data_IF_087682536668
#
_entry.id   IF_087682536668
#
_cell.length_a   1.000
_cell.length_b   1.000
_cell.length_c   1.000
_cell.angle_alpha   90.00
_cell.angle_beta   90.00
_cell.angle_gamma   90.00
#
_symmetry.space_group_name_H-M   'P 1'
#
loop_
_entity.id
_entity.type
_entity.pdbx_description
1 polymer ?
#
# COMPACT_ATOMS: atom_id res chain seq x y z
N UNK A 1 4.83 3.04 12.63
CA UNK A 1 3.85 2.53 11.93
C UNK A 1 3.51 3.93 11.60
N UNK A 2 3.02 4.12 9.67
CA UNK A 2 3.03 5.21 9.54
C UNK A 2 1.59 4.96 8.92
N UNK A 3 0.24 5.97 9.27
CA UNK A 3 -0.98 5.99 8.65
C UNK A 3 -0.74 6.91 7.55
N UNK A 4 -1.58 5.98 6.74
CA UNK A 4 -1.47 7.03 4.81
C UNK A 4 -2.85 7.44 5.07
N UNK A 5 -3.35 9.07 4.98
CA UNK A 5 -4.26 9.60 5.46
C UNK A 5 -4.82 10.07 3.32
N UNK A 6 -3.81 10.15 2.73
CA UNK A 6 -4.27 11.04 1.25
C UNK A 6 -3.43 9.77 0.72
N UNK A 7 -3.66 9.70 -1.04
CA UNK A 7 -3.40 9.22 -2.30
C UNK A 7 -2.14 9.66 -2.91
N UNK A 8 -1.42 10.60 -1.96
CA UNK A 8 -0.20 11.50 -2.41
C UNK A 8 0.53 10.56 -1.66
N UNK A 9 -0.12 10.71 -0.09
CA UNK A 9 1.09 10.05 0.36
C UNK A 9 1.48 8.54 0.83
N UNK A 10 -0.26 7.97 -0.17
CA UNK A 10 0.44 6.70 -0.81
C UNK A 10 0.98 5.67 -1.64
N UNK A 11 0.91 7.21 -2.63
CA UNK A 11 1.96 7.03 -3.98
C UNK A 11 3.62 7.09 -3.15
N UNK A 12 3.82 7.89 -2.58
CA UNK A 12 4.68 8.17 -2.16
C UNK A 12 5.18 6.79 -1.34
N UNK A 13 4.84 6.21 -0.78
CA UNK A 13 5.47 4.99 0.06
C UNK A 13 5.52 3.67 -0.80
N UNK A 14 4.30 3.99 -1.93
CA UNK A 14 4.41 2.53 -2.24
C UNK A 14 5.49 3.25 -3.55
N UNK A 15 5.95 4.33 -4.14
CA UNK A 15 7.67 4.27 -5.10
C UNK A 15 8.64 3.85 -3.95
N UNK A 16 8.80 4.36 -2.52
CA UNK A 16 9.67 3.99 -1.74
C UNK A 16 10.08 2.57 -1.35
N UNK A 17 8.40 2.00 -1.50
CA UNK A 17 8.57 0.36 -1.52
C UNK A 17 9.18 0.00 -2.73
N UNK A 18 8.63 -0.17 -4.11
CA UNK A 18 9.41 -0.46 -5.28
C UNK A 18 10.77 -0.44 -5.66
N UNK A 19 11.41 0.70 -4.56
CA UNK A 19 13.28 0.65 -4.65
C UNK A 19 13.21 -0.51 -3.24
N UNK A 20 12.77 -0.84 -2.23
CA UNK A 20 12.91 -1.67 -1.14
C UNK A 20 12.97 -3.12 -1.58
N UNK A 21 14.16 -4.17 -1.12
CA UNK A 21 14.38 -5.26 -1.34
C UNK A 21 13.20 -6.58 -0.22
N UNK A 22 12.17 -5.68 0.54
CA UNK A 22 11.39 -6.18 1.49
C UNK A 22 10.06 -6.14 1.43
N UNK A 23 8.98 -7.25 2.33
CA UNK A 23 7.76 -6.51 2.38
C UNK A 23 7.80 -5.30 2.78
N UNK A 24 6.37 -5.02 2.71
CA UNK A 24 5.96 -3.82 3.49
C UNK A 24 4.05 -4.18 4.24
N UNK A 25 4.14 -3.61 5.58
CA UNK A 25 2.99 -3.12 5.99
C UNK A 25 2.89 -2.25 6.21
N UNK A 26 1.53 -1.63 5.50
CA UNK A 26 1.28 -0.26 5.55
C UNK A 26 -0.57 -0.49 6.22
N UNK A 27 -0.56 0.86 7.27
CA UNK A 27 -2.24 1.45 7.03
C UNK A 27 -2.60 2.07 6.22
N UNK A 28 -3.44 2.06 5.75
CA UNK A 28 -4.58 2.82 4.64
C UNK A 28 -5.52 3.13 5.51
N UNK A 29 -6.20 4.50 5.10
CA UNK A 29 -7.69 4.27 5.55
C UNK A 29 -8.59 4.12 4.34
N UNK A 30 -9.70 3.24 4.80
CA UNK A 30 -10.40 2.56 3.72
C UNK A 30 -10.59 3.28 2.01
N UNK A 31 -11.03 4.41 2.37
CA UNK A 31 -11.28 5.50 1.29
C UNK A 31 -9.90 5.00 0.12
N UNK A 32 -8.97 4.90 0.18
CA UNK A 32 -8.24 4.71 -0.55
C UNK A 32 -7.14 3.28 -1.04
N UNK A 33 -8.55 2.39 -0.26
CA UNK A 33 -7.97 0.87 -0.47
C UNK A 33 -8.52 0.40 -2.27
N UNK A 34 -9.36 1.57 -2.56
CA UNK A 34 -9.54 1.17 -4.07
C UNK A 34 -8.41 1.85 -5.02
N UNK A 35 -7.89 3.28 -4.28
CA UNK A 35 -6.80 3.63 -5.58
C UNK A 35 -5.27 2.88 -5.31
N UNK A 36 -5.19 1.89 -4.25
CA UNK A 36 -4.08 1.15 -3.70
C UNK A 36 -4.13 0.22 -4.74
N UNK A 37 -4.36 -0.72 -5.61
CA UNK A 37 -4.38 -1.72 -6.60
C UNK A 37 -3.50 -0.91 -7.93
N UNK A 38 -4.20 0.09 -8.08
CA UNK A 38 -3.84 0.73 -9.29
C UNK A 38 -2.78 1.78 -9.13
N UNK A 39 -2.36 2.25 -8.23
CA UNK A 39 -1.33 2.70 -7.89
C UNK A 39 0.37 1.56 -7.90
N UNK A 40 -0.39 0.61 -6.86
CA UNK A 40 0.47 -0.53 -6.77
C UNK A 40 1.62 -1.28 -8.29
N UNK A 41 0.17 -1.44 -8.84
CA UNK A 41 0.86 -1.56 -10.01
C UNK A 41 1.49 -1.04 -10.99
N UNK A 42 0.96 0.15 -11.15
CA UNK A 42 2.05 1.38 -11.63
C UNK A 42 3.45 1.13 -11.40
N UNK A 43 3.73 0.62 -9.85
CA UNK A 43 5.40 0.65 -9.60
C UNK A 43 5.97 -0.93 -9.63
N UNK A 44 5.33 -1.63 -10.56
CA UNK A 44 5.22 -3.56 -10.16
C UNK A 44 5.12 -3.63 -8.65
N UNK A 45 4.47 -3.19 -7.75
CA UNK A 45 3.97 -3.73 -6.65
C UNK A 45 2.47 -4.62 -6.47
N UNK A 46 2.19 -5.22 -5.86
CA UNK A 46 1.24 -5.90 -5.53
C UNK A 46 0.76 -5.81 -3.74
N UNK A 47 -0.67 -5.97 -4.01
CA UNK A 47 -1.15 -6.36 -2.84
C UNK A 47 -1.40 -7.69 -2.81
N UNK A 48 -0.62 -8.05 -1.39
CA UNK A 48 -1.05 -9.57 -1.03
C UNK A 48 -1.75 -9.64 0.02
N UNK A 49 -2.07 -8.79 0.81
CA UNK A 49 -2.86 -8.92 1.91
C UNK A 49 -3.46 -8.08 2.20
N UNK A 50 -4.77 -7.74 2.88
CA UNK A 50 -5.28 -6.42 3.41
C UNK A 50 -6.16 -6.65 4.82
N UNK A 51 -6.15 -6.64 5.54
CA UNK A 51 -6.93 -6.67 7.17
C UNK A 51 -7.54 -5.30 7.79
N UNK A 52 -8.92 -5.62 7.82
CA UNK A 52 -9.89 -4.51 8.86
C UNK A 52 -9.19 -4.45 10.08
N UNK A 53 -8.42 -3.44 10.11
CA UNK A 53 -8.17 -2.97 11.72
C UNK A 53 -9.68 -2.46 12.40
N UNK A 54 -9.86 -1.50 12.14
CA UNK A 54 -10.98 -0.93 12.13
C UNK A 54 -12.01 -0.11 11.34
N UNK A 55 -13.15 0.59 10.96
CA UNK A 55 -14.16 1.28 10.68
C UNK A 55 -13.45 1.81 9.44
N UNK A 56 -12.29 2.63 9.70
CA UNK A 56 -11.94 3.66 8.81
C UNK A 56 -10.35 3.34 8.56
N UNK A 57 -9.98 2.18 8.57
CA UNK A 57 -8.51 2.05 8.22
C UNK A 57 -8.49 0.57 8.65
N UNK A 58 -7.47 0.11 7.16
CA UNK A 58 -7.06 -1.11 6.98
C UNK A 58 -5.75 -1.49 6.82
N UNK A 59 -4.81 -2.40 7.24
CA UNK A 59 -3.38 -3.03 7.23
C UNK A 59 -3.35 -3.25 5.88
N UNK A 60 -2.53 -3.32 5.48
CA UNK A 60 -2.23 -3.64 3.83
C UNK A 60 -0.80 -4.16 3.89
N UNK A 61 -0.61 -5.50 3.41
CA UNK A 61 0.68 -5.98 3.11
C UNK A 61 1.45 -5.69 0.87
N UNK A 62 2.29 -5.85 1.02
CA UNK A 62 2.78 -4.80 -0.41
C UNK A 62 3.82 -6.28 -0.32
N UNK A 63 3.83 -6.93 -1.99
CA UNK A 63 5.09 -7.48 -2.16
C UNK A 63 5.34 -6.61 -3.45
N UNK A 64 6.95 -6.46 -3.73
CA UNK A 64 7.39 -6.84 -5.24
C UNK A 64 7.03 -7.91 -5.90
N UNK A 65 6.59 -7.12 -7.00
CA UNK A 65 6.32 -8.15 -8.34
C UNK A 65 7.45 -8.06 -9.08
N UNK A 66 8.44 -8.87 -9.24
CA UNK A 66 9.62 -9.58 -10.32
C UNK A 66 9.04 -9.89 -11.25
N UNK A 67 9.08 -9.48 -12.69
CA UNK A 67 8.99 -10.20 -14.04
C UNK A 67 10.51 -10.62 -14.62
#
# INVERSE_FOLDING_TARGET
>A
MDIILTARQLEKVIIQFSHAEKEAELIVVRDLIEELPRMAMKYGVSLIDAEDINDKVIRVKLEKRFW
#
